data_IF_529701577250
#
_entry.id   IF_529701577250
#
_cell.length_a   1.000
_cell.length_b   1.000
_cell.length_c   1.000
_cell.angle_alpha   90.00
_cell.angle_beta   90.00
_cell.angle_gamma   90.00
#
_symmetry.space_group_name_H-M   'P 1'
#
loop_
_entity.id
_entity.type
_entity.pdbx_description
1 polymer ?
#
# COMPACT_ATOMS: atom_id res chain seq x y z
N UNK A 1 19.68 2.63 3.98
CA UNK A 1 18.48 1.82 3.44
C UNK A 1 18.28 2.58 2.29
N UNK A 2 18.05 1.29 1.19
CA UNK A 2 18.02 1.58 -0.39
C UNK A 2 17.02 2.03 -0.42
N UNK A 3 16.47 3.61 -0.85
CA UNK A 3 15.32 4.18 -1.00
C UNK A 3 15.17 3.46 -2.60
N UNK A 4 15.59 3.19 -3.56
CA UNK A 4 15.14 2.57 -4.92
C UNK A 4 14.39 1.34 -4.62
N UNK A 5 15.35 0.66 -3.76
CA UNK A 5 14.73 -0.61 -3.54
C UNK A 5 13.55 -0.67 -2.87
N UNK A 6 12.97 -0.09 -1.93
CA UNK A 6 11.63 -0.20 -1.02
C UNK A 6 10.64 0.36 -2.16
N UNK A 7 11.09 1.59 -3.01
CA UNK A 7 10.22 2.11 -3.74
C UNK A 7 9.57 1.04 -4.99
N UNK A 8 10.61 0.13 -5.62
CA UNK A 8 10.35 -0.98 -6.39
C UNK A 8 9.43 -2.03 -5.69
N UNK A 9 10.26 -2.42 -4.56
CA UNK A 9 8.81 -3.13 -3.64
C UNK A 9 7.81 -2.84 -3.84
N UNK A 10 7.16 -1.55 -2.94
CA UNK A 10 6.34 -1.05 -2.89
C UNK A 10 4.92 -1.04 -4.26
N UNK A 11 6.05 -0.52 -4.90
CA UNK A 11 5.15 -0.52 -6.45
C UNK A 11 4.96 -2.02 -7.10
N UNK A 12 6.05 -3.13 -6.71
CA UNK A 12 5.54 -4.45 -7.03
C UNK A 12 3.77 -4.84 -6.29
N UNK A 13 4.45 -4.83 -4.95
CA UNK A 13 3.13 -4.87 -4.16
C UNK A 13 1.93 -4.44 -4.78
N UNK A 14 1.68 -3.04 -5.00
CA UNK A 14 0.64 -2.48 -5.06
C UNK A 14 0.09 -2.92 -6.39
N UNK A 15 1.18 -3.13 -7.17
CA UNK A 15 0.63 -3.42 -8.58
C UNK A 15 -0.22 -5.22 -8.34
N UNK A 16 0.20 -5.93 -7.80
CA UNK A 16 0.21 -6.96 -7.54
C UNK A 16 -1.61 -6.70 -6.88
N UNK A 17 -1.47 -6.23 -5.43
CA UNK A 17 -2.94 -5.75 -5.25
C UNK A 17 -4.22 -5.06 -6.52
N UNK A 18 -3.61 -4.80 -6.93
CA UNK A 18 -4.61 -4.13 -8.13
C UNK A 18 -5.25 -5.11 -8.94
N UNK A 19 -4.07 -5.84 -9.41
CA UNK A 19 -4.12 -6.83 -10.37
C UNK A 19 -5.34 -7.71 -9.59
N UNK A 20 -5.13 -8.00 -8.28
CA UNK A 20 -5.89 -8.98 -7.32
C UNK A 20 -7.29 -8.61 -7.55
N UNK A 21 -7.57 -7.18 -7.36
CA UNK A 21 -8.84 -6.06 -7.01
C UNK A 21 -9.79 -6.51 -8.65
N UNK A 22 -9.03 -6.75 -9.33
CA UNK A 22 -9.66 -6.38 -10.70
C UNK A 22 -10.26 -7.77 -11.14
N UNK A 23 -9.39 -8.95 -10.25
CA UNK A 23 -10.26 -10.37 -10.07
C UNK A 23 -11.21 -10.35 -9.24
N UNK A 24 -11.53 -9.72 -8.38
CA UNK A 24 -12.09 -9.82 -7.38
C UNK A 24 -11.81 -10.78 -6.22
N UNK A 25 -10.04 -10.95 -6.37
CA UNK A 25 -9.59 -11.83 -5.20
C UNK A 25 -9.34 -10.76 -4.13
N UNK A 26 -10.94 -11.03 -3.15
CA UNK A 26 -10.69 -10.59 -1.87
C UNK A 26 -10.51 -11.01 -0.28
N UNK A 27 -9.84 -11.64 0.84
CA UNK A 27 -9.07 -10.03 0.90
C UNK A 27 -7.75 -9.53 0.71
N UNK A 28 -7.16 -10.84 0.29
CA UNK A 28 -5.68 -11.02 -0.51
C UNK A 28 -5.50 -9.39 -1.25
N UNK A 29 -6.12 -9.04 -2.14
CA UNK A 29 -5.92 -7.96 -2.25
C UNK A 29 -5.62 -6.55 -1.55
N UNK A 30 -6.42 -6.49 -0.48
CA UNK A 30 -6.18 -5.58 0.74
C UNK A 30 -4.73 -5.83 0.89
N UNK A 31 -4.36 -6.89 1.41
CA UNK A 31 -3.26 -7.03 1.99
C UNK A 31 -1.87 -7.19 1.23
N UNK A 32 -1.80 -7.18 0.02
CA UNK A 32 -0.94 -6.75 -0.74
C UNK A 32 -0.92 -5.18 -1.15
N UNK A 33 -2.14 -4.39 -1.48
CA UNK A 33 -2.30 -3.49 -1.13
C UNK A 33 -1.73 -2.05 0.19
N UNK A 34 -2.25 -3.08 1.04
CA UNK A 34 -1.26 -2.49 2.47
C UNK A 34 0.30 -2.29 2.72
N UNK A 35 0.14 -3.81 2.22
CA UNK A 35 1.72 -3.68 2.39
C UNK A 35 2.30 -3.09 1.46
N UNK A 36 2.32 -2.77 0.03
CA UNK A 36 2.59 -1.96 -1.04
C UNK A 36 2.42 -0.63 -0.18
N UNK A 37 1.30 0.65 -0.14
CA UNK A 37 1.53 1.18 0.67
C UNK A 37 2.21 2.22 1.96
N UNK A 38 2.58 0.36 2.91
CA UNK A 38 3.41 0.59 3.98
C UNK A 38 5.08 0.97 3.22
N UNK A 39 5.58 0.52 2.17
CA UNK A 39 7.05 0.80 1.60
C UNK A 39 6.63 2.25 1.05
N UNK A 40 5.85 2.57 0.44
CA UNK A 40 5.76 3.76 -0.50
C UNK A 40 5.45 5.37 0.76
N UNK A 41 5.10 4.42 2.19
CA UNK A 41 4.50 5.29 2.78
C UNK A 41 6.35 5.47 3.96
N UNK A 42 7.42 4.41 3.82
CA UNK A 42 8.63 4.77 4.39
C UNK A 42 9.48 5.74 3.46
N UNK A 43 9.07 5.12 1.96
CA UNK A 43 10.03 6.05 1.03
C UNK A 43 9.44 7.43 1.11
N UNK A 44 8.27 8.25 1.20
CA UNK A 44 8.05 9.22 1.36
C UNK A 44 8.54 10.03 2.89
N UNK A 45 8.50 9.09 3.59
CA UNK A 45 9.08 9.66 5.14
C UNK A 45 10.59 10.03 4.98
N UNK A 46 11.55 8.91 3.77
CA UNK A 46 13.44 9.47 4.02
C UNK A 46 12.97 9.98 2.64
N UNK A 47 12.13 10.33 2.03
CA UNK A 47 12.33 11.62 1.00
C UNK A 47 12.13 12.95 1.25
N UNK A 48 11.37 12.67 3.13
CA UNK A 48 10.61 13.83 3.27
C UNK A 48 9.26 14.73 1.92
N UNK A 49 8.72 14.12 1.57
CA UNK A 49 7.38 13.98 0.33
C UNK A 49 6.99 14.16 0.86
N UNK A 50 6.32 14.89 1.59
CA UNK A 50 4.90 15.17 2.11
C UNK A 50 3.75 15.23 1.51
N UNK A 51 3.29 15.68 0.50
CA UNK A 51 2.09 14.87 -0.25
C UNK A 51 1.88 13.36 -0.40
N UNK A 52 3.01 12.92 -1.26
CA UNK A 52 3.56 11.07 -1.08
C UNK A 52 2.80 10.36 0.17
N UNK A 53 3.69 11.17 1.28
CA UNK A 53 3.31 10.11 3.01
C UNK A 53 2.15 10.64 2.99
N UNK A 54 1.21 11.83 2.53
CA UNK A 54 -0.18 11.79 3.34
C UNK A 54 -0.88 11.06 2.52
N UNK A 55 -0.79 10.92 0.87
CA UNK A 55 -1.15 10.22 0.03
C UNK A 55 -1.45 8.72 0.60
N UNK A 56 -0.23 8.42 0.66
CA UNK A 56 0.06 6.81 1.27
C UNK A 56 -0.59 6.15 2.46
N UNK A 57 -0.51 7.67 2.96
CA UNK A 57 -1.00 7.15 5.13
C UNK A 57 -2.53 7.04 4.87
N UNK A 58 -3.21 7.91 4.20
CA UNK A 58 -4.73 7.83 3.78
C UNK A 58 -4.98 6.67 3.01
N UNK A 59 -3.95 5.77 1.64
CA UNK A 59 -4.22 4.61 1.64
C UNK A 59 -4.52 3.50 2.43
N UNK A 60 -3.36 3.36 3.41
CA UNK A 60 -2.97 2.38 4.16
C UNK A 60 -4.11 2.48 5.24
N UNK A 61 -4.76 3.65 5.77
CA UNK A 61 -5.86 3.75 6.29
C UNK A 61 -7.39 3.55 6.06
N UNK A 62 -7.33 3.68 4.84
CA UNK A 62 -8.80 3.26 3.75
C UNK A 62 -8.90 1.62 4.02
N UNK A 63 -7.38 0.97 3.41
CA UNK A 63 -7.04 -0.58 3.55
C UNK A 63 -7.45 -1.35 5.02
N UNK A 64 -6.96 -0.60 6.24
CA UNK A 64 -7.19 -1.02 7.34
C UNK A 64 -9.00 -1.17 7.48
N UNK A 65 -9.32 -0.48 6.95
CA UNK A 65 -11.51 0.17 7.47
C UNK A 65 -11.74 -1.16 6.21
N UNK A 66 -11.45 -0.97 5.14
CA UNK A 66 -11.74 -2.47 4.09
C UNK A 66 -11.84 -3.37 4.71
N UNK A 67 -10.45 -4.14 5.54
CA UNK A 67 -9.89 -5.00 5.92
C UNK A 67 -11.28 -4.96 7.35
N UNK A 68 -11.23 -4.41 7.95
CA UNK A 68 -12.17 -4.45 9.53
C UNK A 68 -13.42 -4.82 9.06
N UNK A 69 -13.90 -3.87 8.06
CA UNK A 69 -15.57 -4.34 7.83
C UNK A 69 -15.63 -5.67 7.23
N UNK A 70 -15.07 -5.80 6.25
CA UNK A 70 -14.84 -7.53 5.88
C UNK A 70 -15.12 -8.39 6.87
N UNK A 71 -14.20 -8.25 8.00
CA UNK A 71 -13.74 -9.22 8.54
C UNK A 71 -15.36 -9.42 9.90
N UNK A 72 -16.49 -8.28 9.89
CA UNK A 72 -17.19 -7.92 10.50
C UNK A 72 -18.08 -8.15 9.84
#
# INVERSE_FOLDING_TARGET
VNLLLIKWAGTTLCLIGILLTSLNIYPINVVFGLVGSGFWTLAGIYQRDMPLFLVEAVAALFYLMGLALWMY
#
